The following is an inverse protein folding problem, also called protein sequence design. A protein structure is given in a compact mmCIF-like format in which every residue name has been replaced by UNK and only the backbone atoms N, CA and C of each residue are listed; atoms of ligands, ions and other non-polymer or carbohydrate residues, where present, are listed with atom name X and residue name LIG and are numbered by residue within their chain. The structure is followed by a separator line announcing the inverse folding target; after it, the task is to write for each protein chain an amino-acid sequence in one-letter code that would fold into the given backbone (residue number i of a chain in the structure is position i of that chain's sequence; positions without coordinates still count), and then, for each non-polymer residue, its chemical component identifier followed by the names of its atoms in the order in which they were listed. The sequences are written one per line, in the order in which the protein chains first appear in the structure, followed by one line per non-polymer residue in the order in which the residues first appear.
data_IF_101856808263
#
_entry.id   IF_101856808263
#
_cell.length_a   1.000
_cell.length_b   1.000
_cell.length_c   1.000
_cell.angle_alpha   90.00
_cell.angle_beta   90.00
_cell.angle_gamma   90.00
#
_symmetry.space_group_name_H-M   'P 1'
#
loop_
_entity.id
_entity.type
_entity.pdbx_description
1 polymer ?
#
# COMPACT_ATOMS: atom_id res chain seq x y z
N UNK A 1 10.47 4.60 -16.24
CA UNK A 1 9.42 3.90 -15.26
C UNK A 1 8.29 4.45 -15.16
N UNK A 2 7.34 3.41 -15.15
CA UNK A 2 5.88 3.81 -15.30
C UNK A 2 5.13 4.01 -14.00
N UNK A 3 4.55 4.92 -13.69
CA UNK A 3 3.67 5.20 -12.91
C UNK A 3 2.27 4.79 -13.01
N UNK A 4 1.71 3.83 -11.84
CA UNK A 4 0.05 3.17 -11.97
C UNK A 4 -0.12 4.20 -10.81
N UNK A 5 -1.91 4.30 -10.82
CA UNK A 5 -1.96 4.68 -10.00
C UNK A 5 -3.53 4.00 -9.30
N UNK A 6 -3.71 3.11 -8.28
CA UNK A 6 -5.03 2.59 -7.96
C UNK A 6 -5.42 3.44 -7.14
N UNK A 7 -6.95 3.57 -7.14
CA UNK A 7 -7.48 4.43 -6.25
C UNK A 7 -8.84 3.16 -5.44
N UNK A 8 -9.19 3.93 -3.93
CA UNK A 8 -10.23 3.32 -3.29
C UNK A 8 -10.97 4.33 -2.80
N UNK A 9 -12.75 4.65 -2.96
CA UNK A 9 -12.98 4.96 -2.05
C UNK A 9 -13.78 4.78 -1.17
N UNK A 10 -14.09 5.13 0.27
CA UNK A 10 -14.91 4.21 1.13
C UNK A 10 -15.07 5.63 1.94
N UNK A 11 -15.95 5.10 3.06
CA UNK A 11 -16.17 5.80 4.46
C UNK A 11 -15.63 5.33 5.75
N UNK A 12 -15.27 6.10 6.61
CA UNK A 12 -14.84 5.72 8.11
C UNK A 12 -16.49 5.31 8.51
N UNK A 13 -16.47 4.33 9.10
CA UNK A 13 -17.64 4.02 10.22
C UNK A 13 -17.87 4.74 11.23
N UNK A 14 -19.06 4.70 12.01
CA UNK A 14 -19.71 5.26 12.78
C UNK A 14 -18.50 5.28 14.60
N UNK A 15 -17.37 4.26 13.86
CA UNK A 15 -16.84 3.74 15.42
C UNK A 15 -15.39 4.25 14.59
N UNK A 16 -14.95 4.99 13.80
CA UNK A 16 -14.27 5.57 13.47
C UNK A 16 -12.65 4.86 12.25
N UNK A 17 -13.46 4.13 11.86
CA UNK A 17 -12.30 2.71 10.89
C UNK A 17 -13.15 2.89 9.66
N UNK A 18 -11.84 2.72 8.78
CA UNK A 18 -12.22 2.49 7.47
C UNK A 18 -11.03 1.62 6.97
N UNK A 19 -11.52 0.43 6.10
CA UNK A 19 -10.75 -0.64 5.78
C UNK A 19 -10.41 -0.41 4.20
N UNK A 20 -9.54 -0.63 3.69
CA UNK A 20 -9.18 -1.04 2.40
C UNK A 20 -7.90 -1.81 1.76
N UNK A 21 -8.78 -2.97 0.85
CA UNK A 21 -8.07 -4.13 0.41
C UNK A 21 -8.11 -3.44 -1.45
N UNK A 22 -6.58 -3.81 -1.72
CA UNK A 22 -6.04 -3.71 -3.16
C UNK A 22 -6.18 -4.50 -3.83
N UNK A 23 -6.54 -6.07 -3.41
CA UNK A 23 -6.69 -7.05 -3.71
C UNK A 23 -5.18 -7.81 -4.28
N UNK A 24 -3.96 -7.55 -4.47
CA UNK A 24 -2.69 -7.93 -4.66
C UNK A 24 -1.98 -6.91 -3.67
N UNK A 25 -0.72 -6.86 -3.27
CA UNK A 25 0.08 -6.26 -2.85
C UNK A 25 1.12 -5.89 -3.89
N UNK A 26 1.45 -4.33 -3.72
CA UNK A 26 2.46 -3.96 -4.49
C UNK A 26 3.39 -2.86 -4.06
N UNK A 27 4.93 -2.97 -4.55
CA UNK A 27 5.80 -2.17 -4.35
C UNK A 27 4.98 -0.30 -4.22
N UNK A 28 4.80 0.20 -3.59
CA UNK A 28 4.06 1.57 -3.74
C UNK A 28 4.40 2.42 -2.80
N UNK A 29 3.55 3.76 -2.91
CA UNK A 29 3.62 4.70 -2.15
C UNK A 29 2.00 4.85 -1.72
N UNK A 30 1.98 5.82 -0.31
CA UNK A 30 0.12 5.76 -0.08
C UNK A 30 -0.57 7.21 -0.07
N UNK A 31 -0.97 7.68 -0.54
CA UNK A 31 -1.46 9.22 -0.83
C UNK A 31 -3.16 8.92 -0.74
N UNK A 32 -3.53 9.70 0.63
CA UNK A 32 -4.66 9.89 1.15
C UNK A 32 -5.28 11.37 0.74
N UNK A 33 -6.99 10.89 0.56
CA UNK A 33 -8.11 12.20 0.97
C UNK A 33 -8.72 12.36 1.81
N UNK A 34 -9.08 12.83 2.81
CA UNK A 34 -9.59 13.18 3.95
C UNK A 34 -10.38 14.21 4.04
N UNK A 35 -11.70 14.40 3.66
CA UNK A 35 -12.43 15.59 3.85
C UNK A 35 -13.70 15.40 5.11
N UNK A 36 -12.93 14.99 6.45
CA UNK A 36 -13.90 15.29 7.16
C UNK A 36 -13.26 15.62 8.38
N UNK A 37 -13.48 15.02 9.83
CA UNK A 37 -13.17 14.89 10.97
C UNK A 37 -11.81 13.94 11.82
N UNK A 38 -10.93 14.33 12.71
CA UNK A 38 -10.40 13.34 13.22
C UNK A 38 -10.82 13.49 14.92
N UNK A 39 -10.82 12.65 15.50
CA UNK A 39 -10.93 13.05 17.07
C UNK A 39 -9.46 13.49 17.91
N UNK A 40 -8.37 13.10 17.28
CA UNK A 40 -6.98 13.46 17.79
C UNK A 40 -6.16 13.72 16.91
N UNK A 41 -5.38 12.42 16.31
CA UNK A 41 -4.38 11.36 15.67
C UNK A 41 -5.24 11.10 14.24
N UNK A 42 -5.21 11.01 13.37
CA UNK A 42 -5.51 10.03 12.19
C UNK A 42 -4.77 9.17 12.21
N UNK A 43 -4.84 8.17 12.73
CA UNK A 43 -3.61 6.88 12.50
C UNK A 43 -3.93 6.03 10.90
N UNK A 44 -2.74 6.04 10.36
CA UNK A 44 -2.80 5.00 8.86
C UNK A 44 -2.01 4.01 9.65
N UNK A 45 -2.68 2.62 8.76
CA UNK A 45 -1.47 1.53 8.85
C UNK A 45 -1.57 0.72 7.42
N UNK A 46 -0.21 0.55 6.94
CA UNK A 46 -0.22 -0.08 5.81
C UNK A 46 0.47 -1.54 6.17
N UNK A 47 0.02 -2.63 5.28
CA UNK A 47 -0.22 -4.03 5.92
C UNK A 47 -0.04 -4.75 4.60
N UNK A 48 0.91 -5.73 4.27
CA UNK A 48 0.61 -6.87 3.74
C UNK A 48 -0.46 -7.93 4.15
N UNK A 49 -0.69 -7.75 5.87
CA UNK A 49 -1.49 -9.22 6.17
C UNK A 49 -3.04 -8.39 6.73
N UNK A 50 -4.02 -9.06 6.92
CA UNK A 50 -5.12 -8.29 7.27
C UNK A 50 -6.23 -9.54 8.10
N UNK A 51 -6.94 -10.06 8.94
CA UNK A 51 -8.01 -10.72 8.84
C UNK A 51 -9.28 -9.80 9.73
N UNK A 52 -10.45 -10.35 8.56
CA UNK A 52 -11.73 -9.93 9.21
C UNK A 52 -11.62 -8.21 9.11
N UNK A 53 -11.26 -7.74 7.97
CA UNK A 53 -11.11 -6.36 7.70
C UNK A 53 -10.10 -5.39 8.95
N UNK A 54 -9.25 -5.95 9.04
CA UNK A 54 -8.46 -5.46 9.94
C UNK A 54 -7.03 -5.70 9.75
N UNK A 55 -5.99 -5.11 9.78
CA UNK A 55 -4.87 -5.30 9.51
C UNK A 55 -4.25 -5.77 11.01
N UNK A 56 -3.76 -6.95 11.00
CA UNK A 56 -2.78 -7.32 11.84
C UNK A 56 -1.17 -7.61 12.09
N UNK A 57 -0.84 -6.87 13.08
CA UNK A 57 0.51 -7.20 13.45
C UNK A 57 1.04 -8.34 13.24
N UNK A 58 1.59 -9.36 12.68
CA UNK A 58 2.15 -10.09 13.16
C UNK A 58 3.49 -10.46 13.32
N UNK A 59 4.44 -11.38 14.16
CA UNK A 59 5.95 -11.15 14.01
C UNK A 59 6.03 -11.92 13.10
N UNK A 60 7.62 -11.40 12.07
CA UNK A 60 7.56 -12.11 10.87
C UNK A 60 8.51 -10.94 10.01
N UNK A 61 8.89 -10.70 8.55
CA UNK A 61 9.04 -10.33 7.77
C UNK A 61 7.71 -9.92 6.98
N UNK A 62 7.02 -9.48 7.63
CA UNK A 62 5.46 -9.36 6.42
C UNK A 62 5.77 -6.97 7.03
N UNK A 63 5.16 -6.73 6.13
CA UNK A 63 4.98 -5.35 6.15
C UNK A 63 3.97 -4.60 7.22
N UNK A 64 4.62 -4.01 8.17
CA UNK A 64 3.68 -3.88 8.97
C UNK A 64 4.03 -2.24 9.65
N UNK A 65 3.58 -0.97 8.81
CA UNK A 65 3.92 0.56 8.95
C UNK A 65 3.02 0.98 9.40
N UNK A 66 2.85 2.23 10.68
CA UNK A 66 1.88 3.40 11.18
C UNK A 66 2.40 4.71 10.80
N UNK A 67 1.81 5.29 10.20
CA UNK A 67 2.04 6.73 10.41
C UNK A 67 0.69 7.24 10.91
N UNK A 68 1.25 8.53 12.11
CA UNK A 68 0.18 9.23 12.70
C UNK A 68 0.46 10.62 12.37
N UNK A 69 -1.16 11.09 12.13
CA UNK A 69 -0.86 12.85 11.43
C UNK A 69 -2.30 13.42 11.39
N UNK A 70 -1.83 14.96 12.03
CA UNK A 70 -3.10 15.92 12.55
C UNK A 70 -3.37 16.10 11.00
N UNK A 71 -5.22 15.99 10.56
CA UNK A 71 -5.54 16.80 9.33
C UNK A 71 -5.98 17.89 9.80
N UNK A 72 -6.30 19.08 8.76
CA UNK A 72 -6.75 19.80 9.11
C UNK A 72 -7.64 20.59 8.19
N UNK A 73 -8.70 21.95 8.05
CA UNK A 73 -9.76 22.26 7.42
C UNK A 73 -9.28 22.63 5.56
N UNK A 74 -8.18 22.95 5.67
CA UNK A 74 -7.71 23.75 4.43
C UNK A 74 -6.63 22.40 3.93
N UNK A 75 -6.07 21.24 4.15
CA UNK A 75 -5.41 19.83 3.74
C UNK A 75 -6.74 18.94 3.41
N UNK A 76 -6.63 18.31 2.00
CA UNK A 76 -7.61 17.20 2.15
C UNK A 76 -6.38 16.47 2.09
N UNK A 77 -5.57 15.80 0.82
CA UNK A 77 -4.35 15.22 0.53
C UNK A 77 -3.18 15.05 1.51
N UNK A 78 -3.22 13.68 2.15
CA UNK A 78 -1.66 13.55 2.65
C UNK A 78 -1.26 12.56 2.19
N UNK A 79 0.13 12.65 2.74
CA UNK A 79 1.38 11.64 2.34
C UNK A 79 1.71 10.37 3.31
N UNK A 80 1.61 9.10 3.00
CA UNK A 80 1.36 8.54 4.65
C UNK A 80 3.45 8.23 4.25
N UNK A 81 4.17 8.57 5.40
CA UNK A 81 5.55 8.69 5.41
C UNK A 81 6.28 7.02 5.62
N UNK A 82 6.53 6.30 4.30
CA UNK A 82 7.48 4.99 4.69
C UNK A 82 9.10 5.95 5.03
N UNK A 83 9.79 5.44 6.17
CA UNK A 83 10.51 5.43 6.64
C UNK A 83 11.67 4.82 5.41
N UNK A 84 12.66 5.40 5.54
CA UNK A 84 13.86 4.68 4.98
C UNK A 84 14.42 3.31 5.26
N UNK A 85 14.40 2.22 4.30
CA UNK A 85 14.49 1.46 4.78
C UNK A 85 16.05 0.62 5.65
N UNK A 86 16.17 0.35 7.10
CA UNK A 86 17.18 -0.27 7.51
C UNK A 86 17.65 -2.28 7.41
N UNK A 87 18.21 -2.56 6.91
CA UNK A 87 18.42 -3.71 6.91
C UNK A 87 18.45 -4.27 8.42
N UNK A 88 17.68 -5.39 8.70
CA UNK A 88 18.52 -5.67 9.24
C UNK A 88 19.67 -6.81 10.40
N UNK A 89 20.32 -6.61 8.73
CA UNK A 89 21.42 -7.40 8.57
C UNK A 89 22.52 -6.24 8.40
N UNK A 90 22.88 -5.63 9.40
CA UNK A 90 23.66 -4.48 9.75
C UNK A 90 24.57 -3.90 8.50
N UNK A 91 25.10 -4.80 7.67
CA UNK A 91 26.06 -4.84 6.95
C UNK A 91 25.53 -4.39 5.28
N UNK A 92 24.55 -5.06 5.09
CA UNK A 92 24.16 -4.59 4.01
C UNK A 92 23.63 -2.97 3.89
N UNK A 93 24.00 -2.36 2.30
CA UNK A 93 23.90 -0.65 1.93
C UNK A 93 22.36 -1.09 1.83
N UNK A 94 21.73 -0.01 2.18
CA UNK A 94 20.30 0.93 1.45
C UNK A 94 20.32 1.15 -0.05
N UNK A 95 19.56 0.06 -0.26
CA UNK A 95 19.29 0.58 -2.01
C UNK A 95 18.59 1.25 -1.64
N UNK A 96 18.94 2.69 -2.19
CA UNK A 96 18.04 3.97 -2.33
C UNK A 96 16.93 3.54 -3.07
N UNK A 97 15.73 4.13 -2.99
CA UNK A 97 15.01 4.51 -4.00
C UNK A 97 15.21 5.18 -5.28
N UNK A 98 15.21 5.36 -6.75
CA UNK A 98 15.03 6.13 -7.56
C UNK A 98 14.63 7.67 -7.26
N UNK A 99 15.02 8.61 -7.75
CA UNK A 99 14.90 10.04 -6.90
C UNK A 99 13.71 10.40 -7.32
N UNK A 100 12.96 9.66 -8.56
CA UNK A 100 12.07 10.38 -9.66
C UNK A 100 10.72 10.05 -8.60
N UNK A 101 10.55 9.05 -7.55
CA UNK A 101 9.60 8.83 -6.62
C UNK A 101 9.53 9.48 -5.95
N UNK A 102 10.24 10.34 -5.29
CA UNK A 102 10.51 11.40 -4.53
C UNK A 102 10.21 10.77 -2.97
N UNK A 103 10.72 9.91 -2.54
CA UNK A 103 10.70 9.18 -1.34
C UNK A 103 10.91 7.77 -1.06
N UNK A 104 10.66 6.97 0.10
CA UNK A 104 10.47 5.83 -0.23
C UNK A 104 9.28 4.64 -0.56
N UNK A 105 9.26 3.59 -0.55
CA UNK A 105 8.43 2.79 -1.27
C UNK A 105 8.26 1.39 -0.19
N UNK A 106 7.18 1.22 0.19
CA UNK A 106 6.81 -0.15 0.87
C UNK A 106 5.93 -1.40 0.08
N UNK A 107 6.21 -2.45 -0.09
CA UNK A 107 5.19 -3.24 -0.13
C UNK A 107 3.88 -3.55 0.96
N UNK A 108 2.50 -3.43 0.55
CA UNK A 108 1.56 -3.75 0.92
C UNK A 108 -0.24 -3.99 0.29
N UNK A 109 -1.10 -4.24 0.51
CA UNK A 109 -1.79 -4.88 0.27
C UNK A 109 -2.95 -4.07 0.60
N UNK A 110 -3.14 -3.66 2.43
CA UNK A 110 -3.97 -3.27 3.01
C UNK A 110 -3.87 -1.87 3.16
N UNK A 111 -4.87 -1.16 3.59
CA UNK A 111 -4.44 0.12 4.51
C UNK A 111 -5.47 0.31 5.25
N UNK A 112 -5.45 0.31 6.79
CA UNK A 112 -6.68 0.72 7.56
C UNK A 112 -6.47 1.95 8.23
N UNK A 113 -7.24 2.74 8.34
CA UNK A 113 -7.91 4.94 8.56
C UNK A 113 -8.49 4.64 9.47
N UNK A 114 -7.93 5.02 11.24
CA UNK A 114 -8.57 4.82 12.50
C UNK A 114 -8.36 5.90 13.25
N UNK A 115 -9.35 6.51 13.78
CA UNK A 115 -9.75 7.63 14.49
C UNK A 115 -10.16 9.03 13.63
N UNK A 116 -10.86 8.49 12.20
CA UNK A 116 -11.01 9.25 11.34
C UNK A 116 -12.54 9.16 10.97
N UNK A 117 -13.59 10.23 10.79
CA UNK A 117 -15.09 10.13 10.70
C UNK A 117 -15.37 11.21 9.55
N UNK A 118 -15.53 10.53 7.92
CA UNK A 118 -15.53 10.85 7.03
C UNK A 118 -15.88 9.66 5.74
N UNK A 119 -15.62 10.66 4.53
CA UNK A 119 -14.93 9.95 3.59
C UNK A 119 -13.79 9.96 3.59
N UNK A 120 -13.34 8.70 2.54
CA UNK A 120 -11.42 8.72 2.45
C UNK A 120 -11.25 8.14 1.31
N UNK A 121 -10.35 8.44 0.26
CA UNK A 121 -9.69 7.87 -0.93
C UNK A 121 -8.48 7.86 -0.59
N UNK A 122 -8.14 6.58 -0.79
CA UNK A 122 -6.81 5.97 -1.08
C UNK A 122 -5.93 5.15 -2.19
N UNK A 123 -4.72 6.28 -2.55
CA UNK A 123 -3.98 5.95 -3.86
C UNK A 123 -2.76 5.59 -3.71
N UNK A 124 -3.02 4.00 -4.22
CA UNK A 124 -1.77 3.30 -4.00
C UNK A 124 -0.90 3.84 -5.41
N UNK A 125 0.28 4.04 -5.60
CA UNK A 125 0.95 4.59 -6.03
C UNK A 125 2.03 3.81 -6.46
N UNK A 126 2.37 2.69 -7.69
CA UNK A 126 2.80 1.79 -8.32
C UNK A 126 3.68 2.21 -9.15
N UNK A 127 4.84 1.66 -8.55
CA UNK A 127 6.39 2.21 -9.62
C UNK A 127 6.41 0.57 -10.60
N UNK A 128 6.43 0.33 -11.71
CA UNK A 128 6.72 -0.54 -12.49
C UNK A 128 8.16 -0.09 -13.70
N UNK A 129 9.06 -0.95 -13.63
CA UNK A 129 9.89 -1.13 -14.78
C UNK A 129 8.94 -1.17 -16.23
N UNK A 130 9.44 -0.91 -17.35
CA UNK A 130 9.19 -0.61 -18.33
C UNK A 130 9.22 -1.96 -19.02
N UNK A 131 9.37 -2.84 -18.78
CA UNK A 131 9.21 -4.41 -19.18
C UNK A 131 7.97 -4.94 -19.62
N UNK A 132 7.81 -5.33 -20.97
CA UNK A 132 6.36 -5.32 -21.44
C UNK A 132 5.60 -6.64 -21.17
N UNK A 133 4.36 -6.08 -20.51
CA UNK A 133 3.20 -6.93 -19.97
C UNK A 133 3.25 -8.38 -20.51
N UNK A 134 3.13 -8.44 -21.91
CA UNK A 134 3.44 -9.15 -22.27
C UNK A 134 4.31 -10.14 -23.49
N UNK A 135 5.42 -10.04 -22.96
CA UNK A 135 6.97 -10.74 -22.88
C UNK A 135 6.73 -12.05 -22.36
N UNK A 136 5.59 -12.65 -22.03
CA UNK A 136 5.68 -14.07 -21.94
C UNK A 136 4.20 -14.09 -21.73
N UNK A 137 3.42 -15.29 -22.36
CA UNK A 137 2.07 -15.76 -21.68
C UNK A 137 2.29 -17.28 -21.65
N UNK A 138 0.93 -17.72 -20.96
CA UNK A 138 1.09 -18.92 -20.40
C UNK A 138 -0.50 -19.32 -20.20
N UNK A 139 -1.11 -20.41 -20.99
CA UNK A 139 -2.38 -20.88 -20.64
C UNK A 139 -1.90 -22.39 -20.13
N UNK A 140 -3.17 -22.74 -19.31
CA UNK A 140 -3.74 -24.69 -19.13
C UNK A 140 -4.85 -24.78 -19.17
N UNK A 141 -4.96 -25.66 -19.61
CA UNK A 141 -6.60 -26.70 -19.18
C UNK A 141 -6.71 -26.76 -17.84
N UNK A 142 -5.77 -26.42 -16.93
CA UNK A 142 -5.98 -26.08 -15.36
C UNK A 142 -5.73 -24.99 -14.92
N UNK A 143 -6.99 -24.50 -14.35
CA UNK A 143 -7.29 -23.16 -13.97
C UNK A 143 -6.55 -22.54 -12.90
N UNK A 144 -5.91 -23.90 -12.09
CA UNK A 144 -5.12 -23.74 -10.97
C UNK A 144 -3.36 -23.32 -11.32
N UNK A 145 -3.17 -23.72 -12.58
CA UNK A 145 -2.28 -23.73 -13.32
C UNK A 145 -2.06 -22.47 -13.55
N UNK A 146 -2.95 -21.72 -14.46
CA UNK A 146 -3.16 -20.03 -15.34
C UNK A 146 -2.78 -19.38 -13.46
N UNK A 147 -3.94 -19.81 -12.07
CA UNK A 147 -3.75 -19.05 -11.54
C UNK A 147 -2.25 -18.86 -10.48
N UNK A 148 -1.60 -20.17 -10.87
CA UNK A 148 0.24 -19.98 -10.02
C UNK A 148 0.93 -18.99 -11.55
N UNK A 149 0.28 -19.03 -12.61
CA UNK A 149 1.18 -18.17 -13.44
C UNK A 149 0.63 -16.73 -13.03
N UNK A 150 -0.03 -16.24 -13.03
CA UNK A 150 -0.74 -14.88 -12.78
C UNK A 150 0.00 -14.89 -10.86
N UNK A 151 -0.16 -15.44 -10.24
CA UNK A 151 0.78 -14.68 -9.22
C UNK A 151 2.18 -14.94 -9.52
N UNK A 152 2.79 -15.85 -9.95
CA UNK A 152 4.05 -15.53 -10.55
C UNK A 152 4.52 -14.07 -11.26
N UNK A 153 3.97 -13.59 -12.93
CA UNK A 153 3.85 -12.85 -13.26
C UNK A 153 3.77 -11.60 -12.53
N UNK A 154 2.50 -11.82 -11.35
CA UNK A 154 2.34 -10.76 -10.57
C UNK A 154 3.77 -10.36 -9.77
N UNK A 155 4.36 -11.36 -9.20
CA UNK A 155 5.69 -11.32 -8.39
C UNK A 155 6.75 -10.60 -8.99
N UNK A 156 6.71 -10.63 -10.33
CA UNK A 156 7.90 -9.82 -10.94
C UNK A 156 7.66 -9.30 -11.24
N UNK A 157 6.59 -8.96 -11.37
CA UNK A 157 6.51 -7.21 -12.25
C UNK A 157 6.09 -6.20 -10.93
N UNK A 158 5.55 -6.70 -9.72
CA UNK A 158 5.47 -5.60 -8.80
C UNK A 158 6.62 -5.46 -7.19
N UNK A 159 7.62 -6.25 -8.34
CA UNK A 159 9.11 -6.12 -7.13
C UNK A 159 10.24 -5.80 -8.41
#
# INVERSE_FOLDING_TARGET
MRKKIVELTGSASSVGHAFFDFGKAAYAQLELELDGRAQDLVQVVISEYAENNKVIHTTGWRTFKIDNFRITPEKKTYRFTIPVHRSAYGTFPHVETPAEFGGEVAIFRYVEVNHYYGPVTVRRIEFYNDAPEDAAAFESSNAKLDQVWDFCKHSILAT
#
